data_IF_618454808537
#
_entry.id   IF_618454808537
#
_cell.length_a   1.000
_cell.length_b   1.000
_cell.length_c   1.000
_cell.angle_alpha   90.00
_cell.angle_beta   90.00
_cell.angle_gamma   90.00
#
_symmetry.space_group_name_H-M   'P 1'
#
loop_
_entity.id
_entity.type
_entity.pdbx_description
1 polymer ?
#
# COMPACT_ATOMS: atom_id res chain seq x y z
N UNK A 1 12.86 -9.15 6.24
CA UNK A 1 12.64 -8.52 7.28
C UNK A 1 11.36 -8.87 8.44
N UNK A 2 11.04 -8.88 9.25
CA UNK A 2 10.12 -9.04 10.22
C UNK A 2 9.66 -7.30 9.85
N UNK A 3 7.89 -8.00 10.74
CA UNK A 3 7.12 -6.81 10.67
C UNK A 3 7.87 -6.10 11.99
N UNK A 4 8.58 -6.33 13.40
CA UNK A 4 9.11 -5.63 13.97
C UNK A 4 10.26 -5.07 13.82
N UNK A 5 11.00 -4.99 13.03
CA UNK A 5 12.05 -4.80 12.28
C UNK A 5 12.22 -3.61 11.37
N UNK A 6 10.66 -4.11 10.54
CA UNK A 6 10.18 -3.28 9.43
C UNK A 6 9.54 -1.68 10.24
N UNK A 7 8.76 -1.92 11.28
CA UNK A 7 8.18 -1.00 12.22
C UNK A 7 9.82 0.11 13.12
N UNK A 8 10.82 -0.81 12.91
CA UNK A 8 11.89 -0.19 14.26
C UNK A 8 12.10 0.85 12.88
N UNK A 9 12.41 0.37 11.78
CA UNK A 9 13.09 0.84 10.63
C UNK A 9 12.59 2.37 10.33
N UNK A 10 11.00 2.40 10.21
CA UNK A 10 10.33 3.19 9.97
C UNK A 10 10.39 4.41 10.93
N UNK A 11 10.37 3.70 12.37
CA UNK A 11 9.93 4.98 13.76
C UNK A 11 11.59 5.49 13.65
N UNK A 12 12.96 4.63 13.51
CA UNK A 12 14.03 5.01 13.49
C UNK A 12 14.49 6.30 12.33
N UNK A 13 13.62 6.11 10.86
CA UNK A 13 14.26 7.08 9.56
C UNK A 13 13.00 8.07 9.40
N UNK A 14 11.72 7.78 10.26
CA UNK A 14 11.32 8.90 10.68
C UNK A 14 11.52 9.99 11.59
N UNK A 15 12.53 9.55 13.14
CA UNK A 15 12.80 10.14 13.73
C UNK A 15 13.84 10.86 13.33
N UNK A 16 15.15 10.25 12.43
CA UNK A 16 16.07 11.30 11.73
C UNK A 16 16.07 11.74 10.64
N UNK A 17 15.13 11.89 9.56
CA UNK A 17 14.90 12.27 8.70
C UNK A 17 13.48 13.09 8.66
N UNK A 18 12.71 13.73 9.06
CA UNK A 18 11.31 14.44 8.95
C UNK A 18 11.43 15.53 9.77
N UNK A 19 13.07 15.84 10.39
CA UNK A 19 13.18 17.00 11.37
C UNK A 19 12.81 18.50 10.86
N UNK A 20 12.47 18.30 9.26
CA UNK A 20 12.49 19.49 8.79
C UNK A 20 11.08 19.76 8.68
N UNK A 21 10.85 18.97 8.73
CA UNK A 21 8.76 18.98 8.03
C UNK A 21 8.12 19.15 9.57
N UNK A 22 8.61 18.15 11.13
CA UNK A 22 8.37 18.99 12.21
C UNK A 22 8.57 20.28 12.56
N UNK A 23 9.59 20.64 12.41
CA UNK A 23 10.05 22.02 12.51
C UNK A 23 8.95 23.22 11.55
N UNK A 24 8.92 22.95 10.30
CA UNK A 24 7.95 23.51 9.51
C UNK A 24 6.54 23.42 10.10
N UNK A 25 5.91 22.64 10.52
CA UNK A 25 4.72 22.37 11.21
C UNK A 25 4.66 22.52 12.60
N UNK A 26 5.54 23.06 13.01
CA UNK A 26 5.86 24.05 14.80
C UNK A 26 5.75 23.10 15.73
N UNK A 27 6.00 21.49 15.65
CA UNK A 27 5.76 20.42 16.29
C UNK A 27 7.30 19.38 16.65
N UNK A 28 7.36 18.69 17.54
CA UNK A 28 8.51 18.24 18.28
C UNK A 28 8.70 17.44 17.35
N UNK A 29 9.83 16.56 16.93
CA UNK A 29 9.40 15.24 16.36
C UNK A 29 8.87 14.08 17.80
N UNK A 30 8.04 12.88 17.53
CA UNK A 30 8.12 12.85 18.29
C UNK A 30 9.36 11.58 18.96
N UNK A 31 9.25 10.77 19.99
CA UNK A 31 10.39 10.36 20.93
C UNK A 31 10.07 8.78 20.18
N UNK A 32 9.14 8.56 19.54
CA UNK A 32 8.50 6.71 19.36
C UNK A 32 7.54 7.38 18.25
N UNK A 33 7.17 6.13 17.34
CA UNK A 33 5.92 5.93 16.60
C UNK A 33 5.17 5.20 16.88
N UNK A 34 5.45 4.22 18.03
CA UNK A 34 4.92 3.37 18.67
C UNK A 34 4.32 4.01 19.59
N UNK A 35 2.42 4.53 19.08
CA UNK A 35 2.01 5.34 20.08
C UNK A 35 0.91 4.64 20.87
N UNK A 36 1.03 3.60 20.83
CA UNK A 36 -0.18 2.81 21.68
C UNK A 36 0.41 1.33 22.14
N UNK A 37 0.03 0.71 23.50
CA UNK A 37 0.86 -0.38 23.86
C UNK A 37 0.11 -1.79 22.81
N UNK A 38 0.80 -2.80 22.21
CA UNK A 38 0.54 -3.82 21.60
C UNK A 38 -1.21 -4.39 21.69
N UNK A 39 -1.99 -4.57 20.85
CA UNK A 39 -3.03 -5.07 20.93
C UNK A 39 -3.30 -6.57 21.50
N UNK A 40 -4.09 -6.66 22.39
CA UNK A 40 -4.42 -8.62 22.62
C UNK A 40 -5.01 -8.44 21.87
N UNK A 41 -4.92 -10.53 22.10
CA UNK A 41 -5.67 -11.38 20.99
C UNK A 41 -7.33 -10.96 21.65
N UNK A 42 -7.96 -10.70 22.48
CA UNK A 42 -9.08 -10.18 22.60
C UNK A 42 -9.64 -9.35 21.75
N UNK A 43 -8.56 -8.49 22.12
CA UNK A 43 -8.70 -6.83 21.17
C UNK A 43 -8.81 -7.25 20.11
N UNK A 44 -8.19 -8.07 19.27
CA UNK A 44 -8.30 -8.02 17.83
C UNK A 44 -9.62 -9.31 17.01
N UNK A 45 -9.83 -10.31 18.15
CA UNK A 45 -10.96 -11.31 18.07
C UNK A 45 -12.03 -9.87 17.89
N UNK A 46 -12.39 -8.58 19.00
CA UNK A 46 -13.37 -7.84 19.00
C UNK A 46 -13.49 -7.44 17.62
N UNK A 47 -12.07 -6.73 16.91
CA UNK A 47 -12.18 -5.85 15.94
C UNK A 47 -12.93 -6.72 14.38
N UNK A 48 -12.16 -8.18 14.79
CA UNK A 48 -12.74 -9.48 13.79
C UNK A 48 -14.44 -9.78 13.72
N UNK A 49 -14.98 -9.65 15.18
CA UNK A 49 -16.02 -9.56 15.28
C UNK A 49 -16.93 -8.09 15.10
N UNK A 50 -16.30 -6.99 15.04
CA UNK A 50 -17.32 -5.75 15.04
C UNK A 50 -17.14 -5.82 13.49
N UNK A 51 -16.05 -6.10 12.82
CA UNK A 51 -16.04 -6.04 10.85
C UNK A 51 -17.02 -7.31 10.56
N UNK A 52 -17.42 -8.12 11.11
CA UNK A 52 -17.77 -9.24 10.40
C UNK A 52 -16.41 -10.36 9.63
N UNK A 53 -15.18 -10.32 9.65
CA UNK A 53 -14.34 -10.80 8.74
C UNK A 53 -13.09 -11.19 9.82
N UNK A 54 -12.46 -11.94 9.02
CA UNK A 54 -10.98 -12.10 9.55
C UNK A 54 -9.84 -11.67 9.14
N UNK A 55 -9.58 -10.84 9.84
CA UNK A 55 -7.85 -10.20 9.24
C UNK A 55 -6.79 -10.77 8.88
N UNK A 56 -5.87 -10.46 7.68
CA UNK A 56 -4.53 -10.70 7.37
C UNK A 56 -3.73 -11.50 8.81
N UNK A 57 -3.54 -12.21 8.67
CA UNK A 57 -2.26 -12.97 10.02
C UNK A 57 -0.85 -12.15 10.23
N UNK A 58 -0.54 -11.14 8.77
CA UNK A 58 0.24 -10.46 9.29
C UNK A 58 0.05 -8.94 9.77
N UNK A 59 -0.95 -8.61 8.99
CA UNK A 59 -2.14 -7.46 10.02
C UNK A 59 -2.19 -7.70 11.52
N UNK A 60 -2.76 -8.85 11.81
CA UNK A 60 -2.35 -9.17 13.05
C UNK A 60 -1.65 -9.47 13.85
N UNK A 61 -0.06 -9.77 12.93
CA UNK A 61 0.95 -9.42 13.81
C UNK A 61 1.63 -8.48 13.84
N UNK A 62 1.42 -6.97 13.22
CA UNK A 62 1.33 -5.83 13.43
C UNK A 62 0.43 -5.73 14.36
N UNK A 63 -0.50 -5.40 14.37
CA UNK A 63 -1.72 -5.08 15.79
C UNK A 63 -0.83 -5.05 17.40
N UNK A 64 -0.69 -6.49 17.47
CA UNK A 64 0.27 -7.51 18.20
C UNK A 64 1.80 -7.27 18.98
N UNK A 65 2.31 -6.02 17.78
CA UNK A 65 3.62 -5.27 17.85
C UNK A 65 2.97 -3.54 18.33
N UNK A 66 2.21 -3.34 17.59
CA UNK A 66 2.07 -2.04 17.26
C UNK A 66 0.56 -2.14 17.26
N UNK A 67 -0.21 -1.63 18.23
CA UNK A 67 -1.65 -1.34 18.22
C UNK A 67 -2.12 0.25 17.90
N UNK A 68 -1.44 0.21 16.35
CA UNK A 68 -1.42 1.86 15.60
C UNK A 68 -0.39 1.81 15.52
N UNK A 69 0.15 3.50 14.56
CA UNK A 69 1.63 3.54 14.54
C UNK A 69 1.46 4.61 13.84
N UNK A 70 2.41 5.55 14.27
CA UNK A 70 2.50 7.10 14.05
C UNK A 70 2.63 7.80 12.53
N UNK A 71 2.28 8.79 12.40
CA UNK A 71 2.40 9.20 10.32
C UNK A 71 4.45 8.57 10.67
N UNK A 72 4.55 8.05 9.45
CA UNK A 72 5.87 7.33 8.96
C UNK A 72 6.42 8.40 7.94
N UNK A 73 7.81 8.76 7.77
CA UNK A 73 8.49 9.87 6.68
C UNK A 73 8.65 8.53 5.29
N UNK A 74 8.09 9.08 3.97
CA UNK A 74 8.15 8.74 3.21
C UNK A 74 9.40 9.63 2.14
N UNK A 75 9.84 10.27 2.35
CA UNK A 75 10.88 11.58 1.61
C UNK A 75 10.81 12.79 1.07
N UNK A 76 9.76 12.70 1.52
CA UNK A 76 8.36 13.91 0.93
C UNK A 76 7.66 14.74 2.24
N UNK A 77 6.73 13.63 2.50
CA UNK A 77 5.73 13.93 3.49
C UNK A 77 5.34 12.79 4.69
N UNK A 78 4.56 12.93 5.81
CA UNK A 78 4.46 11.73 6.52
C UNK A 78 3.36 10.95 6.20
N UNK A 79 3.54 9.92 5.67
CA UNK A 79 2.53 8.81 5.60
C UNK A 79 1.42 8.98 6.52
N UNK A 80 0.25 8.71 6.19
CA UNK A 80 -0.95 8.43 7.59
C UNK A 80 -0.46 7.48 8.40
N UNK A 81 -0.86 8.36 10.11
CA UNK A 81 -1.05 6.97 10.74
C UNK A 81 -1.86 5.59 10.88
N UNK A 82 -0.96 4.76 10.92
CA UNK A 82 -1.98 3.52 10.99
C UNK A 82 -2.96 3.37 12.21
N UNK A 83 -4.34 3.14 12.63
CA UNK A 83 -5.45 3.13 13.35
C UNK A 83 -4.80 1.79 13.90
N UNK A 84 -5.23 1.93 15.47
CA UNK A 84 -5.36 0.76 16.33
C UNK A 84 -6.47 0.14 15.87
N UNK A 85 -6.94 -0.97 17.16
CA UNK A 85 -7.74 -1.91 16.95
C UNK A 85 -9.37 -0.84 16.82
N UNK A 86 -9.23 0.06 17.94
CA UNK A 86 -10.95 0.94 18.27
C UNK A 86 -11.34 2.13 17.05
N UNK A 87 -10.03 2.33 16.35
CA UNK A 87 -10.28 3.12 15.29
C UNK A 87 -10.19 2.69 14.17
N UNK A 88 -9.84 1.33 13.65
CA UNK A 88 -9.86 0.57 12.29
C UNK A 88 -11.58 0.62 12.24
N UNK A 89 -11.69 1.11 11.02
CA UNK A 89 -13.47 1.06 10.61
C UNK A 89 -13.58 0.37 8.70
N UNK A 90 -14.76 0.37 8.59
CA UNK A 90 -15.66 0.57 7.54
C UNK A 90 -15.82 1.95 6.63
N UNK A 91 -14.87 2.47 5.64
CA UNK A 91 -15.49 3.24 4.97
C UNK A 91 -16.65 3.44 4.26
N UNK A 92 -16.52 4.65 4.53
CA UNK A 92 -18.63 5.02 3.92
C UNK A 92 -18.44 5.46 2.97
N UNK A 93 -17.38 6.06 2.57
CA UNK A 93 -16.93 6.52 1.18
C UNK A 93 -16.69 5.72 0.02
N UNK A 94 -17.25 5.44 -1.32
CA UNK A 94 -16.97 4.79 -2.31
C UNK A 94 -15.84 5.27 -3.13
N UNK A 95 -14.34 5.13 -2.85
CA UNK A 95 -13.36 6.07 -3.61
C UNK A 95 -13.61 5.15 -5.27
N UNK A 96 -12.93 5.80 -6.08
CA UNK A 96 -13.24 5.32 -7.29
C UNK A 96 -12.05 4.77 -8.11
N UNK A 97 -11.62 3.67 -7.25
CA UNK A 97 -9.70 3.18 -7.30
C UNK A 97 -10.62 1.50 -7.73
N UNK A 98 -9.15 1.14 -8.57
CA UNK A 98 -9.10 -0.21 -8.75
C UNK A 98 -8.90 -0.78 -7.44
N UNK A 99 -9.47 -2.33 -7.32
CA UNK A 99 -9.06 -3.20 -6.47
C UNK A 99 -7.71 -4.21 -6.39
N UNK A 100 -7.67 -4.05 -7.19
CA UNK A 100 -6.16 -4.20 -7.86
C UNK A 100 -5.33 -3.55 -8.75
N UNK A 101 -4.03 -2.74 -8.68
CA UNK A 101 -3.91 -1.80 -9.73
C UNK A 101 -2.39 -2.48 -10.41
N UNK A 102 -2.89 -2.91 -11.99
CA UNK A 102 -1.93 -3.48 -12.35
C UNK A 102 -1.98 -2.42 -14.12
N UNK A 103 -2.25 -1.12 -14.08
CA UNK A 103 -2.02 -0.24 -15.04
C UNK A 103 -1.01 0.96 -14.78
N UNK A 104 -0.23 0.19 -14.50
CA UNK A 104 1.59 1.88 -14.55
C UNK A 104 1.80 0.58 -16.09
N UNK A 105 1.68 1.46 -16.82
CA UNK A 105 1.99 1.47 -18.08
C UNK A 105 3.02 2.50 -18.62
N UNK A 106 4.27 2.36 -19.10
CA UNK A 106 5.26 3.69 -19.25
C UNK A 106 4.21 4.91 -20.12
N UNK A 107 3.52 4.97 -20.34
CA UNK A 107 3.02 5.97 -21.04
C UNK A 107 1.01 6.54 -19.99
N UNK A 108 1.44 6.03 -19.24
CA UNK A 108 0.20 6.09 -17.86
C UNK A 108 -1.50 6.21 -18.79
N UNK A 109 -1.32 4.98 -19.42
CA UNK A 109 -2.71 5.00 -20.16
C UNK A 109 -3.15 3.45 -19.18
N UNK A 110 -4.24 3.61 -18.87
CA UNK A 110 -5.34 1.99 -19.27
C UNK A 110 -5.40 1.20 -20.57
N UNK A 111 -4.42 0.22 -20.37
CA UNK A 111 -4.37 -0.08 -21.85
C UNK A 111 -5.32 -1.47 -21.71
N UNK A 112 -5.78 -2.10 -20.55
CA UNK A 112 -7.28 -2.91 -20.37
C UNK A 112 -8.25 -2.26 -20.31
N UNK A 113 -8.91 -2.84 -21.29
CA UNK A 113 -10.22 -2.73 -21.71
C UNK A 113 -10.97 -4.09 -21.36
N UNK A 114 -11.94 -4.01 -20.59
CA UNK A 114 -13.25 -5.00 -20.20
C UNK A 114 -13.88 -5.76 -21.57
N UNK A 115 -13.99 -7.06 -21.75
CA UNK A 115 -14.68 -6.93 -22.74
C UNK A 115 -15.93 -6.47 -23.29
N UNK A 116 -16.15 -6.66 -24.47
CA UNK A 116 -17.85 -5.44 -24.51
C UNK A 116 -17.59 -4.14 -24.03
N UNK A 117 -16.75 -3.32 -23.40
CA UNK A 117 -16.55 -2.04 -23.40
C UNK A 117 -17.19 -1.64 -22.00
N UNK A 118 -16.99 -2.54 -21.12
CA UNK A 118 -17.59 -2.89 -19.61
C UNK A 118 -17.34 -1.60 -18.84
N UNK A 119 -17.46 -1.12 -17.76
CA UNK A 119 -16.96 -0.62 -16.66
C UNK A 119 -16.17 -1.41 -16.02
N UNK A 120 -14.55 -1.09 -15.39
CA UNK A 120 -14.40 -2.39 -14.32
C UNK A 120 -14.91 -2.47 -12.85
N UNK A 121 -15.19 -3.41 -11.86
CA UNK A 121 -15.90 -3.41 -11.02
C UNK A 121 -15.10 -2.18 -9.90
N UNK A 122 -15.76 -1.59 -9.21
CA UNK A 122 -15.55 -0.72 -7.99
C UNK A 122 -15.09 -1.83 -7.08
N UNK A 123 -14.26 -1.01 -6.43
CA UNK A 123 -13.89 -1.60 -4.70
C UNK A 123 -14.97 -1.64 -3.62
N UNK A 124 -16.37 -1.33 -3.90
CA UNK A 124 -16.86 -1.43 -2.24
C UNK A 124 -16.62 -0.72 -1.51
N UNK A 125 -16.92 -1.00 -0.43
CA UNK A 125 -16.46 -0.57 1.23
C UNK A 125 -14.88 -1.08 1.14
N UNK A 126 -13.88 -0.47 1.59
CA UNK A 126 -12.68 -0.64 2.07
C UNK A 126 -12.17 -0.61 3.68
N UNK A 127 -11.83 -1.36 4.26
CA UNK A 127 -11.19 -1.00 5.75
C UNK A 127 -10.36 0.20 6.24
N UNK A 128 -10.61 1.42 6.43
CA UNK A 128 -9.66 2.54 6.85
C UNK A 128 -8.49 1.77 7.81
N UNK A 129 -7.71 2.09 7.28
CA UNK A 129 -6.21 1.76 8.42
C UNK A 129 -5.17 2.75 8.95
N UNK A 130 -5.86 3.98 7.93
CA UNK A 130 -5.50 4.79 8.62
C UNK A 130 -5.47 6.30 7.85
N UNK A 131 -5.75 7.72 7.79
CA UNK A 131 -5.95 8.39 7.19
C UNK A 131 -5.61 9.79 7.94
N UNK A 132 -4.87 10.78 6.64
CA UNK A 132 -4.43 12.20 7.34
C UNK A 132 -4.81 12.99 5.76
N UNK A 133 -5.96 14.08 5.95
CA UNK A 133 -6.34 14.87 5.47
C UNK A 133 -6.80 14.28 3.95
N UNK A 134 -5.50 14.05 2.57
CA UNK A 134 -6.20 13.60 1.25
C UNK A 134 -5.25 12.13 1.12
N UNK A 135 -4.75 11.58 2.50
CA UNK A 135 -3.26 10.28 2.64
C UNK A 135 -4.63 9.27 2.78
N UNK A 136 -4.47 8.27 2.38
CA UNK A 136 -4.88 6.96 3.18
C UNK A 136 -4.60 5.94 2.72
N UNK A 137 -4.33 5.17 4.25
CA UNK A 137 -4.05 4.07 4.29
C UNK A 137 -5.31 2.70 4.10
N UNK A 138 -5.56 1.40 3.31
CA UNK A 138 -7.13 0.60 3.67
C UNK A 138 -6.01 -0.45 2.91
N UNK A 139 -7.55 -1.07 3.33
CA UNK A 139 -7.56 -2.64 2.84
C UNK A 139 -8.75 -2.58 1.86
N UNK A 140 -8.29 -3.57 0.46
CA UNK A 140 -9.49 -3.81 -0.11
C UNK A 140 -9.97 -5.16 0.21
N UNK A 141 -11.13 -4.92 0.80
CA UNK A 141 -11.44 -7.00 1.37
C UNK A 141 -11.73 -8.50 0.66
N UNK A 142 -11.82 -9.06 0.64
CA UNK A 142 -11.79 -10.29 -0.55
C UNK A 142 -12.35 -10.91 -0.96
N UNK A 143 -14.11 -10.03 -0.72
CA UNK A 143 -15.05 -10.20 -1.86
C UNK A 143 -14.81 -9.30 -3.02
N UNK A 144 -14.55 -7.66 -2.91
CA UNK A 144 -13.77 -7.16 -3.49
C UNK A 144 -12.56 -7.83 -4.36
N UNK A 145 -11.82 -8.08 -3.93
CA UNK A 145 -10.08 -8.23 -4.09
C UNK A 145 -10.45 -9.71 -5.69
N UNK A 146 -11.45 -10.04 -4.99
CA UNK A 146 -11.42 -11.26 -6.16
C UNK A 146 -12.03 -10.65 -7.70
N UNK A 147 -13.32 -10.03 -7.00
CA UNK A 147 -14.22 -9.26 -8.21
C UNK A 147 -12.69 -8.97 -9.06
N UNK A 148 -12.39 -7.81 -8.62
CA UNK A 148 -11.02 -7.21 -9.54
C UNK A 148 -10.34 -8.34 -10.19
N UNK A 149 -10.05 -9.64 -9.27
CA UNK A 149 -8.98 -10.27 -10.19
C UNK A 149 -9.74 -10.75 -11.08
N UNK A 150 -11.06 -11.82 -10.88
CA UNK A 150 -11.86 -12.20 -12.29
C UNK A 150 -11.85 -11.49 -13.39
N UNK A 151 -12.00 -10.19 -13.07
CA UNK A 151 -12.49 -8.57 -14.07
C UNK A 151 -10.64 -9.12 -15.18
N UNK A 152 -9.34 -8.95 -14.05
CA UNK A 152 -8.11 -9.43 -14.61
C UNK A 152 -8.47 -10.83 -15.81
N UNK A 153 -8.60 -11.37 -15.35
CA UNK A 153 -8.22 -13.16 -15.91
C UNK A 153 -9.56 -12.75 -16.67
N UNK A 154 -10.59 -12.33 -17.07
CA UNK A 154 -11.31 -12.58 -18.25
C UNK A 154 -10.67 -11.38 -19.71
N UNK A 155 -9.98 -10.47 -19.40
CA UNK A 155 -9.14 -9.28 -19.95
C UNK A 155 -8.34 -10.13 -20.56
N UNK A 156 -7.34 -11.53 -19.69
CA UNK A 156 -5.94 -11.98 -20.43
C UNK A 156 -6.73 -13.13 -20.85
N UNK A 157 -8.19 -13.43 -21.07
CA UNK A 157 -8.17 -14.40 -21.38
C UNK A 157 -8.97 -14.08 -23.06
N UNK A 158 -9.75 -13.05 -22.98
CA UNK A 158 -10.34 -12.37 -24.12
C UNK A 158 -9.67 -12.33 -25.09
N UNK A 159 -10.16 -12.86 -26.67
CA UNK A 159 -9.94 -12.25 -27.84
C UNK A 159 -9.12 -10.97 -28.66
N UNK A 160 -9.88 -10.58 -27.60
CA UNK A 160 -9.72 -8.90 -27.91
C UNK A 160 -8.86 -7.89 -27.32
N UNK A 161 -7.90 -8.46 -26.33
CA UNK A 161 -7.09 -8.28 -25.37
C UNK A 161 -5.62 -8.40 -26.26
N UNK A 162 -4.63 -7.30 -26.65
CA UNK A 162 -3.83 -7.73 -27.24
C UNK A 162 -2.42 -8.40 -27.02
N UNK A 163 -1.87 -9.33 -27.51
CA UNK A 163 -1.14 -10.10 -27.08
C UNK A 163 -0.08 -9.33 -26.76
N UNK A 164 0.72 -8.40 -26.70
CA UNK A 164 2.04 -7.80 -26.38
C UNK A 164 1.22 -7.03 -24.63
N UNK A 165 -0.13 -6.87 -24.29
CA UNK A 165 -0.74 -6.10 -23.49
C UNK A 165 -0.38 -6.99 -22.45
N UNK A 166 -1.01 -8.62 -22.63
CA UNK A 166 -1.34 -10.14 -21.91
C UNK A 166 0.32 -9.87 -21.81
N UNK A 167 1.10 -9.73 -22.43
CA UNK A 167 2.87 -10.25 -21.73
C UNK A 167 2.94 -8.92 -21.02
N UNK A 168 2.81 -7.91 -21.07
CA UNK A 168 2.60 -6.73 -20.38
C UNK A 168 2.58 -6.96 -18.88
N UNK A 169 0.92 -6.97 -18.77
CA UNK A 169 0.73 -7.40 -17.79
C UNK A 169 1.04 -8.68 -16.93
N UNK A 170 1.27 -9.52 -17.45
CA UNK A 170 2.30 -11.00 -16.80
C UNK A 170 3.36 -10.49 -16.34
N UNK A 171 4.14 -9.63 -16.77
CA UNK A 171 5.68 -9.21 -16.38
C UNK A 171 5.45 -8.25 -15.10
N UNK A 172 4.42 -7.35 -15.28
CA UNK A 172 4.01 -6.42 -14.58
C UNK A 172 3.10 -7.49 -12.61
N UNK A 173 2.85 -8.10 -12.91
CA UNK A 173 2.18 -8.80 -12.30
C UNK A 173 3.17 -10.23 -11.60
N UNK A 174 4.58 -10.31 -12.24
CA UNK A 174 5.43 -11.33 -12.01
C UNK A 174 6.11 -10.52 -10.87
N UNK A 175 6.47 -9.00 -11.54
CA UNK A 175 7.40 -7.97 -10.70
C UNK A 175 7.16 -7.79 -9.12
N UNK A 176 5.10 -8.23 -9.23
CA UNK A 176 4.47 -7.46 -8.11
C UNK A 176 3.82 -7.73 -6.70
N UNK A 177 3.80 -9.39 -7.77
CA UNK A 177 2.85 -10.34 -6.56
C UNK A 177 4.01 -11.93 -6.70
N UNK A 178 4.86 -11.87 -7.49
CA UNK A 178 5.86 -12.79 -7.87
C UNK A 178 5.71 -14.29 -8.93
N UNK A 179 3.86 -14.17 -9.24
CA UNK A 179 3.57 -15.07 -9.95
C UNK A 179 1.89 -14.84 -10.60
N UNK A 180 1.86 -15.17 -11.54
CA UNK A 180 0.14 -14.96 -11.53
C UNK A 180 -0.92 -15.89 -10.99
N UNK A 181 -0.27 -17.38 -10.32
CA UNK A 181 -0.70 -18.25 -9.17
C UNK A 181 -1.13 -17.28 -8.08
N UNK A 182 0.28 -16.54 -7.53
CA UNK A 182 0.03 -15.41 -6.37
C UNK A 182 -0.66 -14.26 -6.27
N UNK A 183 -0.58 -14.08 -7.40
CA UNK A 183 -1.71 -13.10 -7.87
C UNK A 183 -3.39 -13.45 -7.80
N UNK A 184 -3.84 -14.40 -8.13
CA UNK A 184 -4.66 -15.41 -7.91
C UNK A 184 -5.00 -15.72 -6.68
N UNK A 185 -4.57 -16.08 -5.57
CA UNK A 185 -4.68 -16.14 -4.75
C UNK A 185 -4.86 -15.11 -3.43
N UNK A 186 -4.72 -13.89 -3.77
CA UNK A 186 -4.72 -12.75 -2.95
C UNK A 186 -6.10 -12.89 -2.40
N UNK A 187 -6.31 -12.26 -1.45
CA UNK A 187 -7.57 -12.50 -0.56
C UNK A 187 -7.56 -11.07 -0.42
N UNK A 188 -6.38 -10.33 0.37
CA UNK A 188 -6.15 -8.88 0.83
C UNK A 188 -5.18 -7.96 -0.01
N UNK A 189 -5.82 -6.84 0.06
CA UNK A 189 -5.14 -5.63 -0.78
C UNK A 189 -4.31 -4.70 0.25
N UNK A 190 -3.62 -4.72 0.51
CA UNK A 190 -3.13 -2.77 1.59
C UNK A 190 -3.01 -2.07 0.02
N UNK A 191 -3.42 -0.74 0.63
CA UNK A 191 -3.18 0.71 -0.67
C UNK A 191 -3.02 1.59 0.29
N UNK A 192 -2.02 2.19 -0.25
CA UNK A 192 -1.41 3.55 -0.14
C UNK A 192 -2.13 4.52 -1.23
N UNK A 193 -3.21 5.62 -0.88
CA UNK A 193 -4.08 6.02 -1.74
C UNK A 193 -3.58 7.82 -1.34
N UNK A 194 -3.36 8.52 -2.64
CA UNK A 194 -3.57 10.13 -2.26
C UNK A 194 -4.26 10.78 -3.64
N UNK A 195 -4.90 12.09 -3.99
CA UNK A 195 -5.20 12.42 -4.43
C UNK A 195 -5.22 11.76 -6.23
N UNK A 196 -4.39 11.82 -6.73
CA UNK A 196 -4.00 11.33 -8.07
C UNK A 196 -3.28 10.10 -8.17
N UNK A 197 -3.11 9.02 -7.34
CA UNK A 197 -2.20 7.76 -7.50
C UNK A 197 -2.47 7.18 -5.89
N UNK A 198 -2.72 5.75 -6.51
CA UNK A 198 -3.21 4.22 -5.48
C UNK A 198 -1.66 3.35 -5.94
N UNK A 199 -1.56 2.50 -4.62
CA UNK A 199 -0.52 1.70 -4.74
C UNK A 199 -0.91 0.74 -4.32
N UNK A 200 -1.63 -0.65 -4.53
CA UNK A 200 -1.46 -1.53 -4.29
C UNK A 200 -0.34 -2.40 -3.95
N UNK A 201 -0.79 -3.19 -2.85
CA UNK A 201 -0.04 -4.24 -2.66
C UNK A 201 -0.65 -5.18 -1.71
N UNK A 202 0.52 -6.42 -2.40
CA UNK A 202 -0.40 -7.95 -2.20
C UNK A 202 -0.55 -8.80 -0.62
N UNK A 203 0.52 -7.82 0.19
CA UNK A 203 0.23 -8.37 1.93
C UNK A 203 0.24 -7.05 2.58
N UNK A 204 0.24 -6.56 3.76
CA UNK A 204 0.57 -6.00 4.47
C UNK A 204 1.71 -5.85 4.50
N UNK A 205 2.45 -7.08 4.67
CA UNK A 205 4.01 -6.92 5.10
C UNK A 205 4.43 -6.21 3.57
N UNK A 206 4.64 -6.28 2.82
CA UNK A 206 4.96 -5.87 1.31
C UNK A 206 4.37 -3.90 1.59
N UNK A 207 3.17 -3.74 1.85
CA UNK A 207 2.66 -2.45 2.42
C UNK A 207 3.72 -1.93 3.03
N UNK A 208 4.25 -2.51 4.25
CA UNK A 208 5.23 -1.72 4.80
C UNK A 208 6.52 -1.75 4.42
N UNK A 209 7.17 -3.02 3.74
CA UNK A 209 8.32 -2.99 3.42
C UNK A 209 8.80 -1.48 2.24
N UNK A 210 7.66 -1.01 1.51
CA UNK A 210 8.05 -0.16 0.30
C UNK A 210 7.60 1.04 0.94
N UNK A 211 7.00 1.27 2.61
CA UNK A 211 7.04 2.74 3.23
C UNK A 211 8.31 2.87 4.06
N UNK A 212 9.19 1.73 4.36
CA UNK A 212 10.40 1.75 4.91
C UNK A 212 11.77 1.84 3.76
N UNK A 213 11.52 1.79 2.39
CA UNK A 213 12.50 2.15 1.67
C UNK A 213 12.05 3.14 1.12
N UNK A 214 10.91 3.83 1.17
CA UNK A 214 10.61 5.23 0.99
C UNK A 214 11.36 6.23 2.13
N UNK A 215 10.53 5.77 3.76
CA UNK A 215 11.76 6.38 4.28
C UNK A 215 13.42 6.78 4.61
N UNK A 216 13.83 6.14 3.96
CA UNK A 216 15.14 5.92 3.71
C UNK A 216 16.04 6.73 2.52
N UNK A 217 14.53 7.45 1.91
CA UNK A 217 15.09 8.71 1.50
C UNK A 217 15.57 9.87 2.47
N UNK A 218 16.31 10.25 2.38
CA UNK A 218 16.80 11.55 3.68
C UNK A 218 16.36 12.89 3.48
N UNK A 219 15.95 13.91 4.39
CA UNK A 219 15.70 14.84 3.89
C UNK A 219 15.22 15.82 3.01
N UNK A 220 13.99 16.06 2.62
CA UNK A 220 13.85 16.53 1.32
C UNK A 220 15.02 17.83 0.87
N UNK A 221 15.22 17.96 0.65
CA UNK A 221 16.32 19.56 0.25
C UNK A 221 16.02 20.22 -1.03
N UNK A 222 14.91 19.41 -1.72
CA UNK A 222 14.18 20.37 -2.93
C UNK A 222 14.37 19.91 -4.48
N UNK A 223 13.47 20.32 -5.09
CA UNK A 223 13.07 20.15 -7.05
C UNK A 223 15.00 18.97 -7.22
N UNK A 224 16.05 19.61 -6.73
CA UNK A 224 17.20 19.16 -7.76
C UNK A 224 17.99 17.48 -7.49
N UNK A 225 17.27 16.92 -6.18
CA UNK A 225 17.59 15.86 -5.94
C UNK A 225 16.88 14.30 -6.98
N UNK A 226 16.08 14.41 -6.95
CA UNK A 226 15.13 13.61 -8.09
C UNK A 226 16.27 12.88 -9.32
N UNK A 227 17.40 13.71 -10.12
CA UNK A 227 17.61 14.04 -10.68
C UNK A 227 19.26 12.78 -10.89
N UNK A 228 19.55 12.45 -9.14
CA UNK A 228 20.64 11.81 -8.79
C UNK A 228 20.49 10.57 -8.35
N UNK A 229 19.53 10.49 -7.84
CA UNK A 229 18.58 9.09 -7.48
C UNK A 229 18.60 8.03 -7.91
N UNK A 230 17.96 8.97 -9.39
CA UNK A 230 17.34 7.92 -11.11
C UNK A 230 18.52 8.13 -11.49
N UNK A 231 18.95 8.31 -11.72
CA UNK A 231 20.46 8.10 -12.40
C UNK A 231 21.20 7.52 -12.45
N UNK A 232 22.11 7.30 -10.62
CA UNK A 232 22.89 6.35 -10.22
C UNK A 232 22.18 4.83 -10.19
N UNK A 233 21.30 4.64 -10.02
CA UNK A 233 20.42 2.86 -10.29
C UNK A 233 20.66 2.56 -11.63
N UNK A 234 20.28 3.54 -13.07
CA UNK A 234 20.48 3.06 -14.37
C UNK A 234 21.85 2.19 -14.62
N UNK A 235 22.45 2.93 -13.93
CA UNK A 235 24.06 2.44 -14.17
C UNK A 235 24.69 1.17 -13.22
N UNK A 236 23.83 0.64 -12.56
CA UNK A 236 24.25 -0.56 -11.54
C UNK A 236 23.75 -1.50 -12.09
N UNK A 237 23.02 -1.47 -12.77
CA UNK A 237 21.75 -2.55 -13.58
C UNK A 237 22.55 -3.08 -14.83
N UNK A 238 23.55 -2.92 -15.87
CA UNK A 238 23.94 -3.41 -16.71
C UNK A 238 25.50 -3.97 -16.40
N UNK A 239 25.81 -4.42 -15.17
CA UNK A 239 27.14 -5.50 -15.11
C UNK A 239 26.88 -6.35 -13.83
N UNK A 240 26.10 -7.51 -14.05
CA UNK A 240 26.58 -9.04 -13.49
C UNK A 240 25.97 -10.01 -14.46
#
# INVERSE_FOLDING_TARGET
MSIRQLLDELDRNTRANATSLYEEIGEDVPESLFVLPPATDEQILALERKLDLVLPDDYKEFLKISNGFGGSWNGYYLEPPLHGVEDVEWEDILSDVLPVELHETPTGNMDLDLPGGREWPNHGKTLDLGNWDVLQALFIPPNVTRTGIEAYKECMESPETPDAIKQHTRKFIDSKYGSWEAFEKLEWVAMDQHDTESVAYGTFTQFLQERVRKSEMGTWRGQGQRDQGSFAYSCMAEHT
#
